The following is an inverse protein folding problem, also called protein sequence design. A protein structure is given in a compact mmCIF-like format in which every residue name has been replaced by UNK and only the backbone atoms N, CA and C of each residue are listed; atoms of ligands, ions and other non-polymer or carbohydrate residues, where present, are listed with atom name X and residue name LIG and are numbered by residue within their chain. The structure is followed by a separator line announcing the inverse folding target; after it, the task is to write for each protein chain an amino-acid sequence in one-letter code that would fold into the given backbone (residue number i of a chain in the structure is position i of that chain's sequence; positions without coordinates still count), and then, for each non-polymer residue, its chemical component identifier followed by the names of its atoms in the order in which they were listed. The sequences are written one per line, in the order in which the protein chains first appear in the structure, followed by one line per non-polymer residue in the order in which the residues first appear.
data_IF_873775305272
#
_entry.id   IF_873775305272
#
_cell.length_a   1.000
_cell.length_b   1.000
_cell.length_c   1.000
_cell.angle_alpha   90.00
_cell.angle_beta   90.00
_cell.angle_gamma   90.00
#
_symmetry.space_group_name_H-M   'P 1'
#
loop_
_entity.id
_entity.type
_entity.pdbx_description
1 polymer ?
#
# COMPACT_ATOMS: atom_id res chain seq x y z
N UNK A 1 20.15 -15.68 9.83
CA UNK A 1 18.97 -14.96 10.86
C UNK A 1 18.51 -14.97 10.48
N UNK A 2 17.03 -14.75 11.52
CA UNK A 2 15.65 -14.91 11.42
C UNK A 2 15.38 -13.05 10.82
N UNK A 3 16.36 -12.24 11.61
CA UNK A 3 15.90 -10.77 10.75
C UNK A 3 16.43 -10.51 9.08
N UNK A 4 17.19 -11.56 9.11
CA UNK A 4 17.33 -11.71 7.18
C UNK A 4 16.31 -12.02 6.26
N UNK A 5 15.13 -12.39 7.03
CA UNK A 5 13.60 -12.92 6.77
C UNK A 5 12.43 -11.92 7.15
N UNK A 6 12.86 -10.77 7.47
CA UNK A 6 11.99 -9.68 7.69
C UNK A 6 12.26 -8.35 6.92
N UNK A 7 11.35 -8.24 6.78
CA UNK A 7 11.57 -6.38 5.75
C UNK A 7 10.41 -5.40 6.74
N UNK A 8 10.91 -4.19 6.74
CA UNK A 8 9.55 -3.31 7.33
C UNK A 8 10.03 -2.04 6.40
N UNK A 9 8.89 -1.22 6.34
CA UNK A 9 8.05 -0.21 5.90
C UNK A 9 7.75 0.83 6.21
N UNK A 10 7.59 1.93 5.93
CA UNK A 10 7.37 3.09 6.71
C UNK A 10 7.18 4.44 6.14
N UNK A 11 5.84 4.91 5.68
CA UNK A 11 5.52 6.28 4.53
C UNK A 11 4.66 7.29 5.62
N UNK A 12 4.50 8.05 4.95
CA UNK A 12 4.17 9.49 5.91
C UNK A 12 3.22 10.17 4.66
N UNK A 13 2.32 10.47 4.32
CA UNK A 13 1.83 11.72 3.20
C UNK A 13 1.11 12.57 3.45
N UNK A 14 1.21 13.55 2.67
CA UNK A 14 0.46 14.67 2.94
C UNK A 14 -0.85 14.50 2.09
N UNK A 15 -2.26 14.44 3.14
CA UNK A 15 -3.43 14.02 1.76
C UNK A 15 -3.66 15.10 1.19
N UNK A 16 -3.28 16.31 1.00
CA UNK A 16 -4.00 17.31 0.17
C UNK A 16 -3.08 17.23 -0.86
N UNK A 17 -1.72 16.42 -0.96
CA UNK A 17 -1.47 16.46 -2.17
C UNK A 17 -2.10 15.36 -3.57
N UNK A 18 -3.43 14.31 -2.74
CA UNK A 18 -4.19 13.47 -3.25
C UNK A 18 -5.27 14.39 -3.87
N UNK A 19 -5.83 15.26 -3.53
CA UNK A 19 -7.15 16.07 -3.77
C UNK A 19 -7.19 16.59 -5.58
N UNK A 20 -6.05 16.88 -6.13
CA UNK A 20 -5.88 16.97 -7.65
C UNK A 20 -5.88 15.63 -8.35
N UNK A 21 -5.85 14.67 -7.78
CA UNK A 21 -6.24 13.21 -8.66
C UNK A 21 -7.67 12.97 -8.55
N UNK A 22 -8.08 12.55 -9.74
CA UNK A 22 -9.33 11.65 -10.06
C UNK A 22 -8.90 10.68 -10.49
N UNK A 23 -10.01 9.62 -10.99
CA UNK A 23 -10.21 7.81 -11.28
C UNK A 23 -9.66 7.99 -12.57
N UNK A 24 -9.53 9.13 -13.71
CA UNK A 24 -8.69 9.26 -15.19
C UNK A 24 -7.11 9.37 -14.78
N UNK A 25 -6.94 9.80 -14.04
CA UNK A 25 -5.44 10.59 -13.78
C UNK A 25 -4.38 9.81 -13.79
N UNK A 26 -3.47 9.64 -14.81
CA UNK A 26 -2.37 9.24 -15.04
C UNK A 26 -1.49 8.71 -14.01
N UNK A 27 -1.38 8.96 -13.15
CA UNK A 27 -0.54 8.88 -11.30
C UNK A 27 -1.67 8.05 -10.82
N UNK A 28 -3.20 7.68 -11.09
CA UNK A 28 -4.10 7.01 -10.62
C UNK A 28 -3.91 5.74 -10.91
N UNK A 29 -3.98 6.02 -11.93
CA UNK A 29 -3.92 4.42 -12.98
C UNK A 29 -2.50 3.84 -13.07
N UNK A 30 -1.83 4.32 -12.49
CA UNK A 30 -0.24 3.74 -12.77
C UNK A 30 0.23 2.93 -11.41
N UNK A 31 -0.93 3.69 -10.24
CA UNK A 31 -0.69 3.48 -8.64
C UNK A 31 -1.44 2.16 -8.18
N UNK A 32 -2.18 2.76 -8.61
CA UNK A 32 -3.71 1.98 -7.58
C UNK A 32 -4.31 1.05 -8.98
N UNK A 33 -4.59 -0.66 -8.06
CA UNK A 33 -5.55 -1.30 -8.79
C UNK A 33 -6.46 -0.48 -9.02
N UNK A 34 -7.36 -1.45 -9.83
CA UNK A 34 -8.90 -1.31 -10.00
C UNK A 34 -9.57 -1.16 -9.11
N UNK A 35 -9.63 -2.31 -8.26
CA UNK A 35 -10.77 -2.55 -7.10
C UNK A 35 -9.87 -1.26 -6.02
N UNK A 36 -8.89 -0.64 -6.21
CA UNK A 36 -7.97 0.34 -4.96
C UNK A 36 -8.73 1.65 -5.29
N UNK A 37 -9.04 1.90 -6.62
CA UNK A 37 -9.41 2.83 -6.75
C UNK A 37 -10.93 2.84 -7.07
N UNK A 38 -11.96 1.78 -7.16
CA UNK A 38 -13.29 1.34 -7.12
C UNK A 38 -13.99 2.05 -5.46
N UNK A 39 -12.69 1.33 -4.69
CA UNK A 39 -12.43 1.71 -2.98
C UNK A 39 -12.85 3.39 -2.63
N UNK A 40 -11.77 4.00 -3.44
CA UNK A 40 -11.20 5.11 -2.93
C UNK A 40 -12.25 6.64 -3.83
N UNK A 41 -12.71 5.95 -4.70
CA UNK A 41 -13.83 7.08 -5.67
C UNK A 41 -14.80 7.17 -5.04
N UNK A 42 -15.47 5.81 -4.61
CA UNK A 42 -17.20 5.50 -3.98
C UNK A 42 -17.33 6.62 -2.71
N UNK A 43 -16.24 6.64 -2.25
CA UNK A 43 -16.10 7.30 -0.83
C UNK A 43 -15.87 8.68 -1.22
N UNK A 44 -16.68 9.79 -0.10
CA UNK A 44 -16.98 11.51 -0.40
C UNK A 44 -15.35 12.02 -0.07
N UNK A 45 -14.63 11.50 0.51
CA UNK A 45 -12.88 11.72 1.02
C UNK A 45 -12.38 10.68 0.20
N UNK A 46 -12.34 11.26 -1.18
CA UNK A 46 -11.43 10.26 -1.38
C UNK A 46 -10.00 10.46 -1.23
N UNK A 47 -9.82 11.83 -1.81
CA UNK A 47 -8.33 12.48 -1.20
C UNK A 47 -7.53 11.36 -0.10
N UNK A 48 -8.37 11.52 1.41
CA UNK A 48 -7.75 10.85 2.05
C UNK A 48 -7.43 9.05 1.97
N UNK A 49 -8.28 8.44 1.29
CA UNK A 49 -8.65 7.03 0.71
C UNK A 49 -7.47 7.07 -0.19
N UNK A 50 -7.17 7.92 -1.26
CA UNK A 50 -5.87 7.82 -2.12
C UNK A 50 -4.72 7.73 -1.16
N UNK A 51 -4.84 9.06 -0.46
CA UNK A 51 -3.13 8.94 0.75
C UNK A 51 -2.89 7.64 0.98
N UNK A 52 -4.18 7.40 1.95
CA UNK A 52 -3.70 6.85 2.93
C UNK A 52 -3.38 5.42 2.13
N UNK A 53 -3.78 4.62 1.14
CA UNK A 53 -3.53 3.80 0.13
C UNK A 53 -2.03 4.11 -0.78
N UNK A 54 -1.54 4.70 -1.68
CA UNK A 54 -0.14 5.20 -1.49
C UNK A 54 0.37 4.63 -1.00
N UNK A 55 0.36 5.50 1.19
CA UNK A 55 1.68 5.64 1.86
C UNK A 55 1.26 3.56 2.16
N UNK A 56 0.27 3.49 1.96
CA UNK A 56 0.44 1.56 2.38
C UNK A 56 1.42 1.37 1.47
N UNK A 57 1.23 1.87 0.12
CA UNK A 57 2.18 0.83 -1.30
C UNK A 57 3.47 0.91 -0.98
N UNK A 58 3.36 2.71 -0.69
CA UNK A 58 4.65 3.13 -0.40
C UNK A 58 6.23 1.75 0.80
N UNK A 59 5.23 1.71 1.83
CA UNK A 59 5.75 1.12 3.02
C UNK A 59 6.09 -0.58 2.39
N UNK A 60 4.72 -0.92 1.88
CA UNK A 60 4.99 -2.22 1.13
C UNK A 60 6.33 -2.37 0.32
N UNK A 61 6.80 -1.87 -0.67
CA UNK A 61 8.09 -0.86 -1.07
C UNK A 61 9.15 -1.17 -0.64
N UNK A 62 8.67 -0.56 0.44
CA UNK A 62 10.17 -0.10 1.18
C UNK A 62 10.62 -1.52 2.32
N UNK A 63 9.63 -2.60 2.35
CA UNK A 63 9.46 -3.68 3.55
C UNK A 63 10.05 -4.49 2.28
N UNK A 64 10.00 -4.68 0.56
CA UNK A 64 10.03 -5.22 0.08
C UNK A 64 11.69 -5.38 -0.32
N UNK A 65 11.99 -4.01 -0.39
CA UNK A 65 13.10 -3.77 -0.85
C UNK A 65 14.48 -3.70 0.31
N UNK A 66 13.77 -4.14 1.57
CA UNK A 66 14.05 -4.64 2.57
C UNK A 66 14.86 -5.85 2.73
N UNK A 67 13.68 -6.32 2.08
CA UNK A 67 14.42 -8.28 1.71
C UNK A 67 14.88 -8.61 0.96
N UNK A 68 15.39 -7.38 -0.36
CA UNK A 68 15.98 -7.32 -1.04
C UNK A 68 15.43 -7.47 -2.83
N UNK A 69 13.66 -7.60 -2.77
CA UNK A 69 13.29 -7.32 -3.99
C UNK A 69 13.62 -5.82 -5.01
N UNK A 70 14.16 -5.96 -5.82
CA UNK A 70 13.52 -5.01 -6.92
C UNK A 70 12.77 -5.24 -8.24
N UNK A 71 12.66 -4.05 -8.89
CA UNK A 71 11.40 -4.18 -10.20
C UNK A 71 10.14 -4.91 -9.79
N UNK A 72 9.85 -4.06 -8.54
CA UNK A 72 8.11 -4.00 -8.30
C UNK A 72 7.48 -3.31 -8.20
N UNK A 73 6.63 -3.43 -8.59
CA UNK A 73 5.86 -2.40 -9.40
C UNK A 73 4.58 -1.91 -8.01
N UNK A 74 4.08 -0.80 -7.98
CA UNK A 74 2.91 -0.73 -7.56
C UNK A 74 1.53 -1.72 -7.58
N UNK A 75 1.25 -2.26 -8.87
CA UNK A 75 0.44 -3.14 -9.30
C UNK A 75 0.24 -4.40 -8.86
N UNK A 76 1.75 -4.57 -8.38
CA UNK A 76 2.25 -5.87 -7.77
C UNK A 76 1.63 -6.84 -6.64
N UNK A 77 0.61 -5.31 -5.70
CA UNK A 77 0.28 -5.32 -4.42
C UNK A 77 -1.14 -4.66 -4.78
N UNK A 78 -1.87 -4.98 -4.00
CA UNK A 78 -3.32 -4.69 -3.48
C UNK A 78 -3.70 -4.55 -1.93
N UNK A 79 -4.21 -3.02 -1.86
CA UNK A 79 -4.94 -3.31 -0.56
C UNK A 79 -5.99 -3.44 -0.41
N UNK A 80 -6.33 -4.06 0.40
CA UNK A 80 -8.03 -4.76 0.70
C UNK A 80 -8.06 -4.35 2.17
N UNK A 81 -9.29 -4.15 2.72
CA UNK A 81 -10.13 -4.13 3.68
C UNK A 81 -10.29 -5.94 4.06
N UNK A 82 -10.57 -6.21 5.28
CA UNK A 82 -11.18 -7.47 5.36
C UNK A 82 -12.44 -7.08 6.37
N UNK A 83 -13.37 -7.82 6.33
CA UNK A 83 -14.61 -7.42 7.03
C UNK A 83 -14.94 -6.57 8.16
N UNK A 84 -13.96 -7.12 8.92
CA UNK A 84 -13.78 -6.41 10.11
C UNK A 84 -13.34 -5.30 10.11
N UNK A 85 -12.94 -4.51 8.16
CA UNK A 85 -11.88 -3.11 8.68
C UNK A 85 -10.63 -3.18 8.48
N UNK A 86 -10.25 -4.17 9.10
CA UNK A 86 -8.73 -4.32 9.66
C UNK A 86 -7.96 -4.22 7.20
N UNK A 87 -6.88 -3.37 7.45
CA UNK A 87 -6.36 -3.59 5.76
C UNK A 87 -5.86 -5.13 5.83
N UNK A 88 -5.36 -5.27 4.82
CA UNK A 88 -5.05 -6.81 4.76
C UNK A 88 -4.37 -6.13 3.06
N UNK A 89 -2.88 -6.75 2.80
CA UNK A 89 -1.89 -6.32 1.51
C UNK A 89 -1.96 -8.30 0.82
N UNK A 90 -2.15 -7.83 -0.67
CA UNK A 90 -2.39 -9.14 -1.21
C UNK A 90 -1.29 -8.74 -2.29
N UNK A 91 -0.43 -9.97 -2.71
CA UNK A 91 0.38 -10.04 -3.46
C UNK A 91 -0.09 -10.70 -4.73
N UNK A 92 0.05 -9.55 -5.91
CA UNK A 92 -0.68 -10.19 -7.15
C UNK A 92 0.06 -10.40 -8.17
N UNK A 93 1.83 -10.66 -7.64
CA UNK A 93 2.98 -10.94 -8.58
C UNK A 93 3.43 -12.47 -8.54
N UNK A 94 3.63 -13.30 -8.97
CA UNK A 94 4.41 -14.49 -8.93
C UNK A 94 5.88 -14.57 -7.88
N UNK A 95 6.69 -13.31 -8.61
CA UNK A 95 7.45 -13.23 -7.76
C UNK A 95 7.44 -12.48 -6.32
N UNK A 96 6.37 -12.88 -5.54
CA UNK A 96 6.14 -12.04 -4.23
C UNK A 96 5.47 -13.71 -3.57
N UNK A 97 5.09 -14.64 -4.55
CA UNK A 97 4.71 -15.71 -3.31
C UNK A 97 4.82 -16.29 -2.40
N UNK A 98 5.92 -16.09 -2.10
CA UNK A 98 6.67 -16.07 -0.55
C UNK A 98 6.92 -15.17 0.20
N UNK A 99 6.29 -14.47 -0.24
CA UNK A 99 6.27 -13.77 0.86
C UNK A 99 4.87 -12.84 1.56
N UNK A 100 4.74 -12.98 3.17
CA UNK A 100 3.84 -12.33 3.42
C UNK A 100 3.89 -10.94 4.36
N UNK A 101 2.63 -10.50 4.60
CA UNK A 101 2.84 -9.22 4.95
C UNK A 101 1.77 -8.72 6.08
N UNK A 102 2.08 -8.11 6.87
CA UNK A 102 1.11 -7.01 7.80
C UNK A 102 1.04 -5.73 7.39
N UNK A 103 -0.48 -5.18 8.08
CA UNK A 103 -0.11 -3.45 7.76
C UNK A 103 -0.98 -2.90 8.45
N UNK A 104 -0.11 -1.86 8.90
CA UNK A 104 -0.75 -0.74 9.89
C UNK A 104 -1.48 0.42 9.46
N UNK A 105 -2.59 1.09 9.32
CA UNK A 105 -2.60 2.14 8.92
C UNK A 105 -3.47 3.28 9.73
N UNK A 106 -2.81 4.68 9.72
CA UNK A 106 -3.22 5.53 10.47
C UNK A 106 -3.39 7.08 10.10
N UNK A 107 -3.81 7.73 10.25
CA UNK A 107 -4.59 8.98 9.92
C UNK A 107 -4.67 10.26 10.67
N UNK A 108 -4.20 11.35 10.59
CA UNK A 108 -4.82 12.58 11.07
C UNK A 108 -5.61 13.49 10.25
N UNK A 109 -6.01 14.53 10.29
CA UNK A 109 -6.87 14.89 9.35
C UNK A 109 -6.05 15.93 8.25
N UNK A 110 -4.87 15.89 8.48
CA UNK A 110 -3.86 16.34 7.19
C UNK A 110 -2.95 14.98 6.89
N UNK A 111 -2.36 13.94 7.02
CA UNK A 111 -1.68 13.07 7.14
C UNK A 111 -2.58 11.74 7.08
N UNK A 112 -1.37 11.33 6.40
CA UNK A 112 -1.56 10.02 6.49
C UNK A 112 -0.31 8.72 6.87
N UNK A 113 -0.11 7.81 7.70
CA UNK A 113 1.05 7.46 8.14
C UNK A 113 0.62 5.27 7.93
N UNK A 114 1.72 4.66 6.92
CA UNK A 114 1.53 3.46 7.10
C UNK A 114 2.62 2.73 7.65
N UNK A 115 2.62 1.23 8.31
CA UNK A 115 3.44 0.54 8.99
C UNK A 115 3.42 -0.45 7.83
N UNK A 116 4.12 -1.66 7.75
CA UNK A 116 4.71 -2.63 6.87
C UNK A 116 5.65 -3.60 7.92
N UNK A 117 5.01 -4.93 7.92
CA UNK A 117 6.02 -5.50 8.37
C UNK A 117 6.25 -7.28 7.19
N UNK A 118 6.75 -7.26 6.36
CA UNK A 118 6.78 -8.02 5.62
C UNK A 118 7.86 -9.21 5.88
N UNK A 119 6.99 -10.86 5.67
CA UNK A 119 8.58 -12.23 6.00
C UNK A 119 8.60 -12.39 4.63
N UNK A 120 9.65 -13.33 4.38
CA UNK A 120 10.00 -14.65 3.43
C UNK A 120 9.80 -15.74 4.06
N UNK A 121 8.59 -16.24 3.49
CA UNK A 121 8.48 -17.83 4.05
C UNK A 121 8.98 -19.05 2.83
N UNK A 122 9.25 -19.75 3.95
CA UNK A 122 9.60 -20.89 3.12
C UNK A 122 9.00 -21.70 1.93
#
# INVERSE_FOLDING_TARGET
MLLDKIGIGVDVEEIARFEKYDAESDFAKKVYTKKELEYCFKNKQSAKHLAVRFCAKEAVYKALSSLGFSGISFQDCEVRNLESGAPEVVFLSQKLKNVRAKISLSHSKTTAVAQVVAELVD
#
